data_IF_612650413105
#
_entry.id   IF_612650413105
#
_cell.length_a   1.000
_cell.length_b   1.000
_cell.length_c   1.000
_cell.angle_alpha   90.00
_cell.angle_beta   90.00
_cell.angle_gamma   90.00
#
_symmetry.space_group_name_H-M   'P 1'
#
loop_
_entity.id
_entity.type
_entity.pdbx_description
1 polymer ?
#
# COMPACT_ATOMS: atom_id res chain seq x y z
N UNK A 1 23.34 -6.20 -80.75
CA UNK A 1 24.13 -7.30 -80.96
C UNK A 1 23.49 -8.37 -80.01
N UNK A 2 22.67 -9.32 -80.18
CA UNK A 2 21.64 -10.32 -78.94
C UNK A 2 22.65 -11.32 -79.77
N UNK A 3 22.94 -12.09 -78.15
CA UNK A 3 23.52 -13.69 -78.08
C UNK A 3 22.91 -14.20 -76.94
N UNK A 4 21.58 -14.64 -76.78
CA UNK A 4 20.68 -15.28 -75.49
C UNK A 4 21.74 -16.76 -75.69
N UNK A 5 21.80 -17.09 -74.37
CA UNK A 5 21.99 -18.57 -73.69
C UNK A 5 21.27 -18.72 -72.37
N UNK A 6 20.70 -20.13 -72.57
CA UNK A 6 19.97 -20.47 -71.81
C UNK A 6 20.30 -21.37 -70.50
N UNK A 7 20.12 -21.21 -69.50
CA UNK A 7 19.44 -22.39 -68.22
C UNK A 7 20.23 -23.72 -68.59
N UNK A 8 20.62 -24.27 -67.82
CA UNK A 8 20.38 -25.38 -66.65
C UNK A 8 21.13 -25.76 -65.47
N UNK A 9 20.75 -26.39 -64.47
CA UNK A 9 21.96 -26.72 -63.51
C UNK A 9 21.53 -26.63 -61.97
N UNK A 10 19.80 -26.90 -61.65
CA UNK A 10 19.30 -27.36 -60.14
C UNK A 10 20.30 -28.17 -59.70
N UNK A 11 21.05 -28.54 -58.95
CA UNK A 11 20.82 -29.76 -57.78
C UNK A 11 21.56 -29.35 -56.11
N UNK A 12 20.25 -28.84 -55.55
CA UNK A 12 20.42 -28.46 -53.99
C UNK A 12 21.33 -29.43 -53.05
N UNK A 13 21.89 -28.55 -52.08
CA UNK A 13 21.29 -28.79 -50.58
C UNK A 13 21.51 -28.03 -49.88
N UNK A 14 20.68 -27.55 -48.91
CA UNK A 14 20.31 -26.66 -47.61
C UNK A 14 21.91 -25.72 -47.16
N UNK A 15 21.33 -24.49 -46.98
CA UNK A 15 20.81 -24.14 -45.74
C UNK A 15 20.01 -22.84 -45.72
N UNK A 16 19.19 -22.86 -45.28
CA UNK A 16 17.75 -21.76 -44.77
C UNK A 16 18.49 -20.65 -44.47
N UNK A 17 17.66 -19.24 -45.34
CA UNK A 17 17.72 -17.93 -44.77
C UNK A 17 15.77 -17.78 -45.46
N UNK A 18 14.80 -18.02 -45.10
CA UNK A 18 13.73 -17.70 -44.76
C UNK A 18 13.91 -16.21 -45.01
N UNK A 19 14.20 -14.82 -45.77
CA UNK A 19 14.07 -13.85 -45.58
C UNK A 19 12.51 -13.38 -45.27
N UNK A 20 11.77 -13.39 -44.28
CA UNK A 20 10.55 -12.66 -43.84
C UNK A 20 11.34 -11.13 -43.58
N UNK A 21 10.80 -10.41 -45.10
CA UNK A 21 10.81 -9.36 -44.83
C UNK A 21 10.08 -8.90 -43.81
N UNK A 22 10.38 -8.49 -42.80
CA UNK A 22 10.18 -7.36 -41.52
C UNK A 22 9.49 -6.15 -42.32
N UNK A 23 8.24 -6.16 -42.86
CA UNK A 23 7.39 -5.27 -43.19
C UNK A 23 7.20 -4.96 -40.88
N UNK A 24 7.30 -3.20 -40.79
CA UNK A 24 6.71 -3.28 -39.55
C UNK A 24 5.69 -3.30 -39.22
N UNK A 25 4.78 -3.90 -38.65
CA UNK A 25 3.19 -4.22 -37.93
C UNK A 25 2.88 -2.81 -37.18
N UNK A 26 2.55 -2.23 -37.57
CA UNK A 26 2.27 -1.47 -36.58
C UNK A 26 1.23 -1.60 -35.22
N UNK A 27 2.05 -1.41 -34.99
CA UNK A 27 1.51 -1.87 -33.03
C UNK A 27 0.35 -1.30 -33.01
N UNK A 28 -0.85 -1.79 -32.87
CA UNK A 28 -1.92 -1.35 -32.28
C UNK A 28 -1.99 -1.47 -30.91
N UNK A 29 -0.86 -1.03 -30.19
CA UNK A 29 -0.49 -0.80 -28.92
C UNK A 29 -0.14 0.69 -28.15
N UNK A 30 -0.90 1.83 -28.80
CA UNK A 30 -0.85 3.19 -28.55
C UNK A 30 -1.98 3.88 -28.21
N UNK A 31 -3.31 2.59 -28.25
CA UNK A 31 -4.49 3.40 -27.56
C UNK A 31 -4.48 2.83 -26.03
N UNK A 32 -3.98 3.05 -25.19
CA UNK A 32 -4.79 3.18 -23.67
C UNK A 32 -5.66 3.99 -24.05
N UNK A 33 -7.21 3.70 -23.70
CA UNK A 33 -8.10 4.80 -23.60
C UNK A 33 -7.44 5.48 -22.61
N UNK A 34 -7.43 6.93 -23.09
CA UNK A 34 -7.00 7.93 -22.29
C UNK A 34 -8.25 7.96 -21.30
N UNK A 35 -7.75 7.64 -19.89
CA UNK A 35 -8.90 7.87 -18.83
C UNK A 35 -9.42 9.26 -18.77
N UNK A 36 -11.12 9.17 -18.55
CA UNK A 36 -11.78 10.40 -19.28
C UNK A 36 -11.23 11.17 -18.08
N UNK A 37 -11.48 12.58 -18.02
CA UNK A 37 -10.75 13.75 -17.38
C UNK A 37 -10.75 13.70 -15.72
N UNK A 38 -11.98 12.98 -15.60
CA UNK A 38 -13.29 12.78 -14.32
C UNK A 38 -12.08 11.79 -13.58
N UNK A 39 -11.52 11.10 -14.14
CA UNK A 39 -9.94 10.13 -13.55
C UNK A 39 -8.65 10.93 -12.76
N UNK A 40 -8.66 12.08 -13.24
CA UNK A 40 -7.25 12.81 -13.29
C UNK A 40 -7.93 13.79 -11.97
N UNK A 41 -9.32 13.69 -11.35
CA UNK A 41 -9.43 14.38 -10.07
C UNK A 41 -8.74 13.01 -8.80
N UNK A 42 -7.41 13.29 -8.43
CA UNK A 42 -7.10 12.87 -7.63
C UNK A 42 -7.96 13.78 -5.87
N UNK A 43 -7.82 12.99 -5.49
CA UNK A 43 -9.19 12.96 -4.09
C UNK A 43 -8.91 14.75 -3.61
N UNK A 44 -8.76 15.62 -3.79
CA UNK A 44 -8.67 17.00 -2.92
C UNK A 44 -8.01 16.44 -1.63
N UNK A 45 -6.80 16.88 -1.57
CA UNK A 45 -6.11 16.66 -0.24
C UNK A 45 -7.09 17.21 1.38
N UNK A 46 -7.38 16.45 2.08
CA UNK A 46 -8.27 16.68 3.21
C UNK A 46 -7.89 17.63 4.11
N UNK A 47 -8.68 18.97 4.51
CA UNK A 47 -8.20 19.93 5.02
C UNK A 47 -7.92 19.48 6.47
N UNK A 48 -6.86 20.26 7.01
CA UNK A 48 -6.48 19.90 8.78
C UNK A 48 -7.80 19.69 9.42
N UNK A 49 -8.96 20.16 9.78
CA UNK A 49 -9.82 20.43 10.74
C UNK A 49 -10.38 18.77 10.13
N UNK A 50 -10.95 18.36 8.61
CA UNK A 50 -11.44 17.64 8.11
C UNK A 50 -10.78 16.39 8.75
N UNK A 51 -9.55 16.32 8.42
CA UNK A 51 -8.41 14.77 9.36
C UNK A 51 -8.82 14.53 10.61
N UNK A 52 -8.57 15.66 11.52
CA UNK A 52 -8.83 15.44 12.72
C UNK A 52 -9.86 14.92 12.87
N UNK A 53 -11.16 15.73 12.36
CA UNK A 53 -12.14 14.98 12.33
C UNK A 53 -12.33 13.22 11.81
N UNK A 54 -11.60 13.35 10.90
CA UNK A 54 -11.67 11.87 10.66
C UNK A 54 -11.07 10.46 11.40
N UNK A 55 -10.01 11.16 11.82
CA UNK A 55 -9.33 10.59 12.96
C UNK A 55 -10.09 10.44 14.86
N UNK A 56 -10.84 11.16 14.76
CA UNK A 56 -11.72 11.11 15.86
C UNK A 56 -12.87 9.85 15.87
N UNK A 57 -13.40 10.05 14.63
CA UNK A 57 -14.32 9.40 13.77
C UNK A 57 -13.85 7.93 13.70
N UNK A 58 -12.78 7.74 13.37
CA UNK A 58 -11.85 6.46 13.42
C UNK A 58 -11.48 5.71 14.92
N UNK A 59 -11.59 6.47 15.53
CA UNK A 59 -11.16 6.09 17.10
C UNK A 59 -12.33 5.44 17.62
N UNK A 60 -12.92 6.17 17.65
CA UNK A 60 -14.73 5.75 18.17
C UNK A 60 -15.26 4.44 17.24
N UNK A 61 -15.34 4.53 15.96
CA UNK A 61 -15.42 3.17 15.83
C UNK A 61 -14.32 2.08 16.25
N UNK A 62 -13.18 1.97 15.63
CA UNK A 62 -12.33 1.25 16.15
C UNK A 62 -12.81 1.16 17.74
N UNK A 63 -12.81 2.02 18.70
CA UNK A 63 -13.27 1.57 20.22
C UNK A 63 -14.44 0.90 20.41
N UNK A 64 -15.48 0.76 19.78
CA UNK A 64 -16.95 0.41 19.70
C UNK A 64 -16.57 -1.40 19.09
N UNK A 65 -15.97 -1.60 17.78
CA UNK A 65 -15.25 -2.35 17.12
C UNK A 65 -14.45 -3.67 18.48
N UNK A 66 -13.82 -2.91 18.57
CA UNK A 66 -13.24 -3.42 19.90
C UNK A 66 -13.85 -4.17 21.27
N UNK A 67 -14.68 -3.41 21.79
CA UNK A 67 -16.09 -3.87 22.63
C UNK A 67 -16.41 -4.83 22.61
N UNK A 68 -16.95 -4.54 20.95
CA UNK A 68 -17.63 -6.38 20.49
C UNK A 68 -16.86 -7.19 20.35
N UNK A 69 -16.18 -7.55 19.78
CA UNK A 69 -15.03 -8.69 19.38
C UNK A 69 -14.43 -8.79 20.55
N UNK A 70 -14.00 -8.43 21.63
CA UNK A 70 -13.61 -8.62 23.00
C UNK A 70 -14.62 -9.18 23.55
N UNK A 71 -15.61 -8.79 23.64
CA UNK A 71 -16.75 -9.21 24.68
C UNK A 71 -16.78 -8.31 25.79
N UNK A 72 -15.85 -7.33 26.01
CA UNK A 72 -15.62 -6.24 27.20
C UNK A 72 -16.95 -5.86 28.40
N UNK A 73 -16.50 -6.23 29.45
CA UNK A 73 -17.42 -5.61 30.46
C UNK A 73 -16.93 -3.92 30.51
N UNK A 74 -18.08 -3.47 30.76
CA UNK A 74 -17.80 -2.20 31.00
C UNK A 74 -16.59 -1.15 31.78
N UNK A 75 -16.40 -2.84 33.00
CA UNK A 75 -15.06 -2.58 34.06
C UNK A 75 -13.60 -2.74 33.05
N UNK A 76 -13.65 -3.73 32.49
CA UNK A 76 -12.49 -3.86 31.53
C UNK A 76 -12.32 -2.94 30.69
N UNK A 77 -13.25 -2.44 30.13
CA UNK A 77 -13.41 -1.34 29.01
C UNK A 77 -12.51 0.04 29.68
N UNK A 78 -13.50 0.41 31.08
CA UNK A 78 -12.54 1.60 31.61
C UNK A 78 -10.94 1.32 31.76
N UNK A 79 -10.68 0.18 31.89
CA UNK A 79 -9.44 -0.02 32.51
C UNK A 79 -8.44 -0.25 31.16
N UNK A 80 -9.08 -0.68 30.06
CA UNK A 80 -8.23 -1.19 28.95
C UNK A 80 -8.09 0.18 28.12
N UNK A 81 -8.96 1.07 27.60
CA UNK A 81 -9.33 2.07 26.21
C UNK A 81 -7.89 2.85 26.60
N UNK A 82 -7.59 2.98 28.14
CA UNK A 82 -6.56 4.40 28.63
C UNK A 82 -5.20 3.51 28.13
N UNK A 83 -5.04 2.48 28.11
CA UNK A 83 -3.39 1.49 27.62
C UNK A 83 -3.42 1.86 26.43
N UNK A 84 -4.53 1.11 25.66
CA UNK A 84 -4.98 0.84 24.31
C UNK A 84 -4.77 2.46 23.78
N UNK A 85 -5.16 3.17 23.86
CA UNK A 85 -4.88 4.64 23.30
C UNK A 85 -3.94 4.90 23.22
N UNK A 86 -2.58 5.20 24.33
CA UNK A 86 -1.35 5.26 24.56
C UNK A 86 -0.71 4.27 23.39
N UNK A 87 -1.31 3.31 23.14
CA UNK A 87 -0.87 2.30 22.35
C UNK A 87 -0.61 2.89 20.87
N UNK A 88 -2.19 3.47 20.24
CA UNK A 88 -2.28 4.14 19.44
C UNK A 88 -1.75 5.42 18.95
N UNK A 89 -1.73 6.03 19.77
CA UNK A 89 -1.17 7.44 20.07
C UNK A 89 0.26 7.13 19.70
N UNK A 90 1.25 6.48 20.18
CA UNK A 90 2.61 5.89 19.64
C UNK A 90 2.92 5.47 18.36
N UNK A 91 1.73 4.59 17.97
CA UNK A 91 1.55 3.83 16.72
C UNK A 91 1.77 4.82 15.75
N UNK A 92 0.55 6.22 16.05
CA UNK A 92 0.05 6.77 15.29
C UNK A 92 1.36 8.15 14.91
N UNK A 93 1.97 8.23 15.83
CA UNK A 93 3.26 9.03 15.69
C UNK A 93 4.45 8.49 14.91
N UNK A 94 4.41 7.07 14.90
CA UNK A 94 5.69 6.37 14.19
C UNK A 94 5.11 5.87 12.82
N UNK A 95 3.76 5.79 13.02
CA UNK A 95 3.18 6.01 11.20
C UNK A 95 3.28 7.51 10.51
N UNK A 96 3.16 8.31 11.30
CA UNK A 96 3.48 10.16 10.73
C UNK A 96 5.27 9.90 10.18
N UNK A 97 5.59 9.61 11.43
CA UNK A 97 7.55 9.51 11.26
C UNK A 97 7.48 8.90 9.84
N UNK A 98 7.47 7.49 9.77
CA UNK A 98 8.03 6.96 8.66
C UNK A 98 7.10 7.62 7.09
N UNK A 99 5.83 8.26 7.36
CA UNK A 99 5.04 8.83 6.34
C UNK A 99 5.95 10.08 5.59
N UNK A 100 6.96 10.65 6.32
CA UNK A 100 7.65 11.82 6.41
C UNK A 100 8.99 11.22 6.28
N UNK A 101 9.77 10.14 6.60
CA UNK A 101 10.36 9.22 6.15
C UNK A 101 10.60 8.83 4.71
N UNK A 102 9.49 8.40 4.21
CA UNK A 102 9.03 8.10 2.73
C UNK A 102 8.63 9.01 2.00
N UNK A 103 8.56 9.84 2.25
CA UNK A 103 8.27 11.55 1.51
C UNK A 103 9.82 12.32 1.09
N UNK A 104 10.60 12.07 2.03
CA UNK A 104 12.14 12.56 2.15
C UNK A 104 12.63 11.52 1.11
N UNK A 105 12.54 10.33 1.86
CA UNK A 105 13.46 9.11 0.44
C UNK A 105 12.75 9.25 -1.36
N UNK A 106 11.50 9.60 -1.51
CA UNK A 106 11.05 10.27 -2.99
C UNK A 106 11.74 11.62 -3.16
N UNK A 107 12.00 12.41 -1.89
CA UNK A 107 12.91 13.74 -3.01
C UNK A 107 14.39 13.52 -3.03
N UNK A 108 15.16 13.06 -2.55
CA UNK A 108 16.41 12.03 -2.37
C UNK A 108 16.42 11.29 -3.92
N UNK A 109 15.47 10.84 -4.04
CA UNK A 109 15.25 9.80 -5.48
C UNK A 109 15.29 11.12 -6.61
N UNK A 110 14.33 11.64 -6.67
CA UNK A 110 14.38 12.88 -7.51
C UNK A 110 15.19 13.99 -7.78
N UNK A 111 15.87 14.37 -6.04
CA UNK A 111 17.17 14.91 -6.75
C UNK A 111 18.83 13.92 -7.03
N UNK A 112 18.32 12.78 -7.04
CA UNK A 112 19.81 12.20 -7.03
C UNK A 112 20.78 12.26 -6.19
N UNK A 113 20.29 12.32 -4.71
CA UNK A 113 21.19 12.19 -3.65
C UNK A 113 22.21 11.04 -3.63
N UNK A 114 23.57 11.94 -3.24
CA UNK A 114 24.30 10.66 -3.16
C UNK A 114 24.17 9.29 -1.89
N UNK A 115 24.65 8.19 -2.46
CA UNK A 115 24.20 6.66 -1.74
C UNK A 115 24.28 6.97 0.02
N UNK A 116 25.17 7.16 0.00
CA UNK A 116 25.72 7.37 1.98
C UNK A 116 24.23 8.36 2.40
N UNK A 117 23.53 9.25 1.72
CA UNK A 117 22.42 9.64 1.86
C UNK A 117 21.11 8.92 2.24
N UNK A 118 21.30 8.05 1.10
CA UNK A 118 20.04 7.89 0.72
C UNK A 118 20.13 6.19 1.53
N UNK A 119 21.23 5.45 2.11
CA UNK A 119 21.51 4.77 2.51
C UNK A 119 21.16 4.96 4.00
N UNK A 120 21.69 5.99 4.91
CA UNK A 120 21.09 6.28 6.11
C UNK A 120 19.67 6.91 6.20
N UNK A 121 18.79 7.14 5.02
CA UNK A 121 17.76 6.84 5.01
C UNK A 121 16.88 6.13 4.98
N UNK A 122 17.37 5.43 4.40
CA UNK A 122 16.93 3.55 4.18
C UNK A 122 17.19 2.95 5.91
N UNK A 123 18.00 3.32 6.51
CA UNK A 123 18.08 2.61 7.81
C UNK A 123 17.39 3.13 8.66
N UNK A 124 16.75 4.41 8.53
CA UNK A 124 15.80 5.42 9.32
C UNK A 124 14.53 4.81 9.13
N UNK A 125 14.58 4.31 8.22
CA UNK A 125 13.39 3.61 7.60
C UNK A 125 12.62 2.31 8.20
N UNK A 126 13.96 1.42 8.61
CA UNK A 126 13.99 0.20 8.88
C UNK A 126 13.82 0.08 10.61
N UNK A 127 14.34 1.20 11.08
CA UNK A 127 14.27 1.27 12.36
C UNK A 127 12.80 1.67 12.74
N UNK A 128 12.34 2.69 11.89
CA UNK A 128 11.11 3.03 12.49
C UNK A 128 10.28 1.68 12.33
N UNK A 129 10.29 1.21 11.05
CA UNK A 129 9.77 0.08 10.76
C UNK A 129 9.72 -1.41 11.92
N UNK A 130 11.18 -1.40 12.60
CA UNK A 130 11.31 -2.52 13.67
C UNK A 130 10.46 -1.46 14.36
N UNK A 131 10.22 -0.58 15.58
CA UNK A 131 10.25 -0.19 16.47
C UNK A 131 8.37 -0.37 16.30
N UNK A 132 7.61 0.13 15.17
CA UNK A 132 5.89 0.31 15.22
C UNK A 132 5.83 -1.87 14.88
N UNK A 133 6.72 -2.43 14.82
CA UNK A 133 6.26 -4.08 14.98
C UNK A 133 7.06 -4.66 16.12
N UNK A 134 7.31 -3.98 16.86
CA UNK A 134 7.35 -4.07 18.40
C UNK A 134 6.86 -3.95 19.24
N UNK A 135 5.78 -2.55 18.77
CA UNK A 135 5.10 -1.58 19.96
C UNK A 135 3.48 -2.55 20.73
N UNK A 136 3.36 -3.59 19.80
CA UNK A 136 2.09 -4.45 20.39
C UNK A 136 3.12 -5.53 21.43
N UNK A 137 3.89 -5.75 21.01
CA UNK A 137 4.76 -6.61 22.08
C UNK A 137 5.51 -5.45 23.30
N UNK A 138 5.53 -4.55 23.56
CA UNK A 138 6.02 -3.25 24.19
C UNK A 138 4.61 -3.19 25.24
N UNK A 139 3.46 -3.00 24.97
CA UNK A 139 2.14 -3.00 25.14
C UNK A 139 1.53 -4.73 25.78
N UNK A 140 2.11 -5.65 25.64
CA UNK A 140 1.29 -7.10 25.72
C UNK A 140 1.48 -7.15 27.18
N UNK A 141 2.36 -6.62 28.00
CA UNK A 141 1.77 -7.20 29.31
C UNK A 141 0.98 -6.20 30.31
N UNK A 142 0.98 -4.74 29.74
CA UNK A 142 -0.26 -3.88 30.29
C UNK A 142 -1.32 -4.42 29.88
N UNK A 143 -1.70 -5.08 28.71
CA UNK A 143 -2.89 -5.63 28.12
C UNK A 143 -3.30 -6.75 28.87
N UNK A 144 -2.42 -7.80 29.32
CA UNK A 144 -2.78 -8.62 30.15
C UNK A 144 -2.99 -8.77 31.27
N UNK A 145 -2.91 -7.46 32.07
CA UNK A 145 -3.47 -7.35 33.07
C UNK A 145 -4.95 -6.95 33.45
N UNK A 146 -6.00 -6.32 31.89
CA UNK A 146 -6.85 -6.88 31.90
C UNK A 146 -7.71 -7.75 30.94
N UNK A 147 -6.91 -8.00 30.26
CA UNK A 147 -7.59 -9.20 29.00
C UNK A 147 -7.17 -10.44 29.28
N UNK A 148 -8.34 -11.69 29.32
CA UNK A 148 -7.89 -12.97 28.70
C UNK A 148 -7.14 -13.21 27.71
N UNK A 149 -6.10 -14.11 27.52
CA UNK A 149 -5.56 -15.44 27.06
C UNK A 149 -6.12 -14.75 25.53
N UNK A 150 -7.31 -15.32 25.55
CA UNK A 150 -8.21 -15.72 24.69
C UNK A 150 -8.66 -13.88 23.60
N UNK A 151 -9.05 -13.23 24.55
CA UNK A 151 -9.18 -11.41 24.21
C UNK A 151 -8.11 -10.87 23.68
N UNK A 152 -6.79 -11.70 23.92
CA UNK A 152 -5.52 -11.09 23.64
C UNK A 152 -5.29 -11.25 21.82
N UNK A 153 -5.47 -12.48 21.79
CA UNK A 153 -5.55 -13.38 20.50
C UNK A 153 -6.98 -12.54 19.77
N UNK A 154 -7.95 -12.20 20.41
CA UNK A 154 -8.59 -11.70 19.44
C UNK A 154 -8.55 -10.03 19.43
N UNK A 155 -7.53 -9.04 20.12
CA UNK A 155 -6.65 -8.20 19.82
C UNK A 155 -5.77 -8.21 18.69
N UNK A 156 -4.72 -9.23 18.59
CA UNK A 156 -3.54 -9.20 17.81
C UNK A 156 -4.57 -9.14 16.32
N UNK A 157 -5.63 -10.34 16.34
CA UNK A 157 -6.18 -10.83 15.24
C UNK A 157 -6.83 -9.21 14.53
N UNK A 158 -6.87 -8.61 15.34
CA UNK A 158 -8.16 -7.35 14.92
C UNK A 158 -7.15 -6.13 14.15
N UNK A 159 -5.73 -6.04 15.07
CA UNK A 159 -4.64 -4.59 15.13
C UNK A 159 -4.11 -5.12 13.24
N UNK A 160 -4.27 -6.79 13.07
CA UNK A 160 -3.86 -6.83 11.93
C UNK A 160 -5.01 -6.67 10.57
N UNK A 161 -6.68 -7.08 11.10
CA UNK A 161 -7.56 -7.14 10.25
C UNK A 161 -7.97 -5.52 10.20
N UNK A 162 -7.69 -4.47 10.95
CA UNK A 162 -8.85 -3.20 11.13
C UNK A 162 -8.46 -2.39 9.80
N UNK A 163 -7.35 -2.28 9.49
CA UNK A 163 -7.16 -1.17 8.35
C UNK A 163 -7.90 -1.99 6.89
N UNK A 164 -7.80 -3.17 6.32
CA UNK A 164 -8.25 -3.91 5.72
C UNK A 164 -9.67 -3.52 5.57
N UNK A 165 -10.55 -4.22 6.56
CA UNK A 165 -11.59 -4.24 7.40
C UNK A 165 -11.92 -2.26 6.59
N UNK A 166 -11.83 -1.72 7.83
CA UNK A 166 -12.15 -0.11 7.37
C UNK A 166 -11.91 0.29 6.12
N UNK A 167 -10.85 -0.29 5.16
CA UNK A 167 -10.74 0.07 4.16
C UNK A 167 -11.95 -0.62 2.84
N UNK A 168 -12.19 -1.73 3.55
CA UNK A 168 -13.37 -2.12 2.90
C UNK A 168 -14.83 -1.33 2.75
N UNK A 169 -14.97 -1.14 4.48
CA UNK A 169 -16.05 -0.47 4.29
C UNK A 169 -16.23 1.17 4.15
N UNK A 170 -14.90 1.83 3.47
CA UNK A 170 -15.10 3.32 3.24
C UNK A 170 -15.50 3.13 1.65
N UNK A 171 -14.76 1.97 0.82
CA UNK A 171 -15.05 1.60 -0.88
C UNK A 171 -16.02 1.00 -0.91
N UNK A 172 -16.87 0.39 0.08
CA UNK A 172 -18.48 -0.03 -0.52
C UNK A 172 -19.62 1.10 -0.22
N UNK A 173 -19.17 2.20 0.38
CA UNK A 173 -20.02 3.70 0.74
C UNK A 173 -19.41 4.31 -0.40
N UNK A 174 -19.16 3.79 -1.67
CA UNK A 174 -19.27 4.53 -2.62
C UNK A 174 -20.65 4.03 -3.67
N UNK A 175 -21.50 5.01 -3.63
CA UNK A 175 -22.38 3.92 -4.95
C UNK A 175 -21.53 4.67 -6.26
N UNK A 176 -21.56 3.55 -7.52
CA UNK A 176 -21.37 3.58 -8.39
C UNK A 176 -22.64 4.07 -9.16
N UNK A 177 -22.16 5.84 -9.25
CA UNK A 177 -23.10 6.69 -9.91
C UNK A 177 -22.46 6.32 -11.46
N UNK A 178 -22.91 5.33 -12.00
CA UNK A 178 -22.39 4.64 -13.51
C UNK A 178 -23.80 4.06 -13.89
N UNK A 179 -25.38 5.30 -14.37
CA UNK A 179 -26.62 4.37 -14.57
C UNK A 179 -26.61 5.32 -15.39
#
# INVERSE_FOLDING_TARGET
>A
MMRMRVILGILMLLLGAVQVMAQPVPREHDRRPELPPRARMGRAPMSPEQRTEFIARLRQMRMWKLTERLKMSEEQAIRFFPKYNRYQDEYFAKAQELQTQMQALRQMEERKAPDNEIDKQIEKILATRTEMSSLLSKYKKDFREVLSSQQMVELVLFERDFLDDFNRLLNRSRPDTTR
#
